data_IF_956077941769
#
_entry.id   IF_956077941769
#
_cell.length_a   1.000
_cell.length_b   1.000
_cell.length_c   1.000
_cell.angle_alpha   90.00
_cell.angle_beta   90.00
_cell.angle_gamma   90.00
#
_symmetry.space_group_name_H-M   'P 1'
#
loop_
_entity.id
_entity.type
_entity.pdbx_description
1 polymer ?
#
# COMPACT_ATOMS: atom_id res chain seq x y z
N UNK A 1 12.15 4.38 -50.09
CA UNK A 1 12.67 3.71 -48.92
C UNK A 1 11.17 4.55 -47.94
N UNK A 2 9.78 3.71 -48.11
CA UNK A 2 9.10 4.02 -47.06
C UNK A 2 9.24 4.35 -45.93
N UNK A 3 9.31 4.81 -44.84
CA UNK A 3 9.28 4.86 -43.50
C UNK A 3 8.03 4.67 -42.59
N UNK A 4 7.79 3.11 -42.09
CA UNK A 4 6.81 2.16 -41.36
C UNK A 4 6.86 3.59 -40.61
N UNK A 5 5.55 4.30 -40.39
CA UNK A 5 5.30 4.53 -39.36
C UNK A 5 4.73 3.84 -38.38
N UNK A 6 5.10 4.00 -37.05
CA UNK A 6 4.77 3.07 -35.70
C UNK A 6 3.46 3.62 -35.46
N UNK A 7 2.75 3.31 -35.99
CA UNK A 7 0.89 3.29 -35.34
C UNK A 7 0.76 2.92 -33.82
N UNK A 8 1.20 3.34 -33.16
CA UNK A 8 0.86 3.19 -31.52
C UNK A 8 -0.28 3.84 -31.52
N UNK A 9 -1.06 2.74 -31.35
CA UNK A 9 -2.32 2.89 -31.01
C UNK A 9 -2.61 2.41 -29.39
N UNK A 10 -1.73 2.46 -28.90
CA UNK A 10 -1.36 2.22 -27.03
C UNK A 10 -2.02 3.45 -26.17
N UNK A 11 -2.79 3.05 -25.86
CA UNK A 11 -3.49 3.60 -24.28
C UNK A 11 -2.16 3.45 -23.30
N UNK A 12 -1.17 3.89 -23.35
CA UNK A 12 -0.15 3.53 -22.85
C UNK A 12 -0.29 4.70 -21.38
N UNK A 13 -0.92 4.15 -20.34
CA UNK A 13 -1.38 4.41 -19.09
C UNK A 13 0.23 4.49 -18.45
N UNK A 14 0.83 5.51 -18.34
CA UNK A 14 2.22 5.52 -17.61
C UNK A 14 2.29 5.02 -16.11
N UNK A 15 3.34 4.38 -15.54
CA UNK A 15 3.16 3.79 -14.16
C UNK A 15 2.94 4.24 -13.12
N UNK A 16 2.64 5.98 -13.10
CA UNK A 16 2.28 6.90 -11.86
C UNK A 16 0.28 6.70 -12.11
N UNK A 17 -0.01 6.02 -12.68
CA UNK A 17 -1.74 5.91 -12.67
C UNK A 17 -2.28 4.67 -11.85
N UNK A 18 -3.11 4.56 -11.58
CA UNK A 18 -3.74 3.44 -11.15
C UNK A 18 -5.25 3.28 -11.15
N UNK A 19 -5.66 2.06 -11.85
CA UNK A 19 -7.24 1.86 -11.32
C UNK A 19 -7.87 2.24 -12.89
N UNK A 20 -9.34 1.92 -13.13
CA UNK A 20 -9.94 1.94 -14.11
C UNK A 20 -11.15 2.83 -14.19
N UNK A 21 -11.87 3.31 -13.00
CA UNK A 21 -13.36 3.76 -12.93
C UNK A 21 -12.88 5.06 -12.01
N UNK A 22 -12.22 4.19 -10.42
CA UNK A 22 -11.52 4.79 -9.75
C UNK A 22 -9.97 5.44 -10.11
N UNK A 23 -9.34 6.19 -10.82
CA UNK A 23 -8.44 6.06 -10.90
C UNK A 23 -7.23 7.20 -9.74
N UNK A 24 -6.24 6.57 -9.42
CA UNK A 24 -5.13 7.82 -8.88
C UNK A 24 -3.73 7.99 -9.90
N UNK A 25 -3.79 9.62 -10.28
CA UNK A 25 -2.41 9.73 -10.47
C UNK A 25 -1.54 10.47 -9.54
N UNK A 26 -0.46 10.04 -9.45
CA UNK A 26 0.40 10.45 -8.54
C UNK A 26 1.71 11.42 -9.26
N UNK A 27 1.87 12.44 -8.41
CA UNK A 27 3.24 13.10 -9.14
C UNK A 27 4.06 13.56 -8.38
N UNK A 28 5.23 14.36 -8.16
CA UNK A 28 5.94 14.80 -7.36
C UNK A 28 7.22 14.03 -6.59
N UNK A 29 8.48 14.11 -6.10
CA UNK A 29 9.56 13.90 -5.64
C UNK A 29 9.44 14.38 -4.27
N UNK A 30 10.35 13.31 -3.63
CA UNK A 30 10.45 13.63 -1.87
C UNK A 30 11.06 14.77 -1.43
N UNK A 31 12.05 15.17 -2.34
CA UNK A 31 13.14 16.36 -1.94
C UNK A 31 12.44 17.76 -3.35
N UNK A 32 11.29 17.62 -3.80
CA UNK A 32 10.55 18.39 -4.21
C UNK A 32 9.71 19.29 -3.59
N UNK A 33 9.31 20.44 -4.33
CA UNK A 33 8.30 21.29 -3.67
C UNK A 33 7.42 21.26 -2.68
N UNK A 34 6.41 19.57 -3.43
CA UNK A 34 5.50 18.96 -3.06
C UNK A 34 5.41 17.75 -3.65
N UNK A 35 4.31 17.31 -3.11
CA UNK A 35 4.03 16.06 -3.94
C UNK A 35 2.21 15.58 -4.01
N UNK A 36 2.00 14.98 -4.57
CA UNK A 36 0.41 15.14 -5.43
C UNK A 36 -0.22 14.27 -6.13
N UNK A 37 -1.59 13.86 -6.11
CA UNK A 37 -1.94 12.95 -7.02
C UNK A 37 -3.62 13.51 -7.31
N UNK A 38 -4.29 12.88 -8.52
CA UNK A 38 -5.49 13.41 -8.79
C UNK A 38 -6.36 12.22 -8.84
N UNK A 39 -7.28 12.13 -7.79
CA UNK A 39 -8.53 11.16 -7.86
C UNK A 39 -9.47 11.27 -8.48
N UNK A 40 -9.49 10.83 -9.69
CA UNK A 40 -10.81 10.56 -10.71
C UNK A 40 -11.66 9.42 -10.10
N UNK A 41 -12.86 10.00 -10.72
CA UNK A 41 -14.34 8.40 -10.54
C UNK A 41 -14.60 8.54 -9.43
N UNK A 42 -14.51 9.41 -8.15
CA UNK A 42 -15.29 9.22 -7.02
C UNK A 42 -16.75 9.76 -7.44
N UNK A 43 -17.96 9.23 -6.81
CA UNK A 43 -19.14 9.33 -6.98
C UNK A 43 -19.27 10.98 -6.17
N UNK A 44 -20.17 11.35 -7.13
CA UNK A 44 -20.59 12.85 -6.28
C UNK A 44 -21.48 12.65 -4.74
N UNK A 45 -21.59 13.34 -3.97
CA UNK A 45 -22.19 13.55 -2.75
C UNK A 45 -21.94 12.86 -1.47
N UNK A 46 -20.25 12.35 -1.37
CA UNK A 46 -19.64 12.13 -0.28
C UNK A 46 -19.52 13.63 0.52
N UNK A 47 -19.52 13.63 1.71
CA UNK A 47 -19.10 14.39 2.63
C UNK A 47 -17.63 13.86 3.24
N UNK A 48 -16.86 15.38 2.50
CA UNK A 48 -15.58 15.22 2.69
C UNK A 48 -14.71 16.23 2.74
N UNK A 49 -13.91 15.80 3.84
CA UNK A 49 -12.81 17.37 4.15
C UNK A 49 -11.11 16.69 4.33
N UNK A 50 -10.46 17.68 4.11
CA UNK A 50 -8.81 17.39 4.83
C UNK A 50 -9.14 16.54 5.94
N UNK A 51 -9.80 16.46 7.14
CA UNK A 51 -10.11 16.25 8.46
C UNK A 51 -10.37 14.81 8.21
N UNK A 52 -10.82 14.30 7.12
CA UNK A 52 -11.47 13.14 6.64
C UNK A 52 -9.97 11.84 5.84
N UNK A 53 -8.99 12.88 5.28
CA UNK A 53 -7.75 12.31 4.88
C UNK A 53 -6.75 12.24 6.09
N UNK A 54 -6.66 13.65 6.52
CA UNK A 54 -5.57 13.62 7.61
C UNK A 54 -5.54 11.98 8.73
N UNK A 55 -6.64 11.94 9.19
CA UNK A 55 -6.52 10.72 9.91
C UNK A 55 -5.72 9.48 9.52
N UNK A 56 -5.82 9.02 8.18
CA UNK A 56 -4.93 8.32 7.52
C UNK A 56 -4.23 8.27 7.50
N UNK A 57 -3.19 9.67 7.20
CA UNK A 57 -2.21 10.25 6.92
C UNK A 57 -1.31 10.57 8.10
N UNK A 58 -2.03 10.52 9.17
CA UNK A 58 -1.54 10.28 10.52
C UNK A 58 -1.32 9.12 11.23
N UNK A 59 -1.97 8.13 10.88
CA UNK A 59 -1.41 6.51 10.82
C UNK A 59 -0.09 6.38 10.50
N UNK A 60 0.34 7.00 9.20
CA UNK A 60 1.16 6.39 8.26
C UNK A 60 2.62 7.47 8.45
N UNK A 61 2.74 8.84 8.93
CA UNK A 61 3.70 9.77 9.06
C UNK A 61 4.73 9.37 9.61
N UNK A 62 5.92 9.85 9.02
CA UNK A 62 6.95 10.37 9.90
C UNK A 62 6.85 10.47 11.12
N UNK A 63 7.80 9.97 12.24
CA UNK A 63 8.19 10.79 13.37
C UNK A 63 7.50 10.33 14.43
N UNK A 64 6.23 9.96 14.32
CA UNK A 64 5.29 9.59 15.75
C UNK A 64 5.62 9.01 16.43
N UNK A 65 6.69 7.91 16.41
CA UNK A 65 7.25 7.06 17.47
C UNK A 65 8.66 7.16 17.41
N UNK A 66 9.19 6.57 18.21
CA UNK A 66 10.93 6.50 18.77
C UNK A 66 11.61 5.45 17.55
N UNK A 67 10.77 4.70 17.30
CA UNK A 67 10.38 3.41 16.19
C UNK A 67 10.87 3.89 14.60
N UNK A 68 9.98 4.88 14.45
CA UNK A 68 10.64 5.59 12.87
C UNK A 68 11.26 6.03 12.58
N UNK A 69 11.73 7.07 11.52
CA UNK A 69 12.30 7.96 11.22
C UNK A 69 12.45 9.32 12.28
N UNK A 70 13.41 10.25 12.05
CA UNK A 70 12.85 11.46 12.79
C UNK A 70 12.93 12.14 11.85
N UNK A 71 12.49 12.41 10.83
CA UNK A 71 12.08 12.95 10.22
C UNK A 71 10.70 13.76 10.51
N UNK A 72 9.91 15.05 10.03
CA UNK A 72 9.35 15.57 10.71
C UNK A 72 8.60 16.25 9.58
N UNK A 73 7.85 14.99 9.21
CA UNK A 73 6.43 16.12 7.78
C UNK A 73 5.17 16.27 8.74
N UNK A 74 4.32 17.02 8.73
CA UNK A 74 3.24 17.09 8.95
C UNK A 74 1.95 16.29 8.35
N UNK A 75 2.46 16.24 6.86
CA UNK A 75 1.91 15.42 5.79
C UNK A 75 0.47 16.40 5.83
N UNK A 76 0.31 17.12 6.47
CA UNK A 76 -0.67 18.69 5.70
C UNK A 76 -1.23 18.18 4.39
N UNK A 77 -2.50 18.05 4.23
CA UNK A 77 -3.54 17.68 3.19
C UNK A 77 -4.27 18.44 2.44
N UNK A 78 -3.90 19.19 1.30
CA UNK A 78 -5.31 19.73 1.23
C UNK A 78 -5.98 20.10 -0.54
N UNK A 79 -7.70 19.64 -0.39
CA UNK A 79 -8.03 19.48 -1.38
C UNK A 79 -8.25 20.85 -2.23
N UNK A 80 -7.79 20.80 -3.55
CA UNK A 80 -7.77 21.88 -4.54
C UNK A 80 -8.78 21.81 -5.15
N UNK A 81 -9.58 20.63 -5.57
CA UNK A 81 -10.57 20.87 -6.65
C UNK A 81 -11.95 19.15 -5.90
N UNK A 82 -12.93 19.04 -6.67
CA UNK A 82 -13.09 17.99 -6.77
C UNK A 82 -14.45 17.98 -5.80
N UNK A 83 -14.16 18.89 -4.61
CA UNK A 83 -15.39 19.23 -3.54
C UNK A 83 -15.99 20.38 -3.57
N UNK A 84 -17.39 20.43 -3.03
CA UNK A 84 -18.22 22.18 -2.56
C UNK A 84 -18.83 21.81 -1.86
N UNK A 85 -18.86 23.00 -0.75
CA UNK A 85 -20.05 22.90 0.17
C UNK A 85 -19.78 21.69 1.15
N UNK A 86 -18.50 21.20 0.70
CA UNK A 86 -17.92 19.88 2.22
C UNK A 86 -18.68 18.28 1.57
N UNK A 87 -18.95 18.47 -0.17
CA UNK A 87 -19.19 17.27 -0.71
C UNK A 87 -18.69 16.74 -1.75
N UNK A 88 -17.98 15.45 -2.33
CA UNK A 88 -17.85 15.35 -3.52
C UNK A 88 -18.48 15.84 -5.02
N UNK A 89 -17.89 16.46 -5.86
CA UNK A 89 -18.77 16.73 -6.81
C UNK A 89 -19.13 15.71 -8.29
N UNK A 90 -18.27 14.83 -8.07
CA UNK A 90 -18.12 13.80 -9.16
C UNK A 90 -16.92 14.08 -10.35
N UNK A 91 -16.17 15.17 -9.93
CA UNK A 91 -15.16 16.10 -11.03
C UNK A 91 -13.46 15.39 -10.18
N UNK A 92 -12.80 15.69 -10.80
CA UNK A 92 -10.90 14.99 -10.26
C UNK A 92 -11.18 15.76 -9.35
N UNK A 93 -10.62 15.37 -7.58
CA UNK A 93 -10.05 15.78 -6.73
C UNK A 93 -8.84 15.85 -6.48
N UNK A 94 -8.22 17.34 -6.99
CA UNK A 94 -6.84 17.32 -6.80
C UNK A 94 -6.35 17.46 -5.25
N UNK A 95 -5.35 16.86 -4.67
CA UNK A 95 -4.98 16.64 -3.64
C UNK A 95 -3.11 17.05 -3.63
N UNK A 96 -2.79 17.74 -2.77
CA UNK A 96 -1.86 17.93 -2.59
C UNK A 96 -1.25 17.84 -1.44
N UNK A 97 0.43 17.70 -0.92
CA UNK A 97 1.22 17.71 0.24
C UNK A 97 2.49 18.84 0.14
N UNK A 98 2.70 19.70 0.73
CA UNK A 98 3.99 20.43 0.72
C UNK A 98 4.88 19.51 1.29
N UNK A 99 5.95 19.45 0.72
CA UNK A 99 7.51 19.15 1.49
C UNK A 99 8.32 20.08 1.95
N UNK A 100 8.41 20.14 3.75
CA UNK A 100 8.69 20.92 4.49
C UNK A 100 9.94 20.51 5.30
N UNK A 101 10.28 19.88 5.79
CA UNK A 101 11.87 19.20 6.39
C UNK A 101 12.42 18.34 5.56
N UNK A 102 12.93 18.82 3.95
CA UNK A 102 13.64 18.07 3.30
C UNK A 102 14.85 18.34 3.69
N UNK A 103 16.11 18.21 3.74
CA UNK A 103 17.81 18.13 3.26
C UNK A 103 18.28 17.68 2.87
N UNK A 104 18.47 18.61 1.46
CA UNK A 104 18.89 18.11 -0.20
C UNK A 104 20.63 17.98 0.72
N UNK A 105 20.93 18.34 1.32
CA UNK A 105 22.54 17.99 1.49
C UNK A 105 23.46 16.92 2.29
N UNK A 106 22.30 16.39 2.87
CA UNK A 106 22.52 15.07 3.38
C UNK A 106 22.71 13.64 2.12
N UNK A 107 22.53 13.94 0.71
CA UNK A 107 22.05 13.84 0.27
C UNK A 107 23.81 14.03 -1.13
N UNK A 108 24.60 14.48 -0.87
CA UNK A 108 25.85 14.86 -1.72
C UNK A 108 26.81 13.85 -1.89
N UNK A 109 26.57 13.22 -1.17
CA UNK A 109 27.54 12.09 -1.60
C UNK A 109 27.16 11.04 -2.45
N UNK A 110 26.00 10.45 -2.18
CA UNK A 110 25.44 9.66 -3.10
C UNK A 110 24.76 10.27 -4.10
N UNK A 111 25.42 11.59 -4.82
CA UNK A 111 24.81 12.32 -5.96
C UNK A 111 25.92 11.26 -7.50
N UNK A 112 27.15 10.88 -7.03
CA UNK A 112 27.87 9.93 -8.08
C UNK A 112 28.37 8.74 -7.47
N UNK A 113 26.88 7.96 -6.44
CA UNK A 113 27.45 6.48 -5.95
C UNK A 113 26.03 6.16 -6.33
N UNK A 114 26.19 4.62 -6.33
CA UNK A 114 24.68 4.03 -6.32
C UNK A 114 24.39 3.08 -5.02
N UNK A 115 23.51 3.32 -3.90
CA UNK A 115 23.69 2.33 -2.92
C UNK A 115 22.63 1.22 -3.40
N UNK A 116 23.71 0.19 -2.66
CA UNK A 116 23.13 -1.47 -2.66
C UNK A 116 21.82 -1.48 -2.14
N UNK A 117 20.86 -2.46 -3.22
CA UNK A 117 19.82 -2.37 -3.14
C UNK A 117 18.84 -1.57 -2.82
N UNK A 118 18.88 -0.02 -3.38
CA UNK A 118 18.36 0.97 -3.63
C UNK A 118 17.88 0.76 -5.65
N UNK A 119 17.09 1.78 -5.60
CA UNK A 119 16.39 2.27 -6.93
C UNK A 119 17.64 3.16 -7.79
N UNK A 120 18.57 3.48 -6.81
CA UNK A 120 19.64 4.60 -7.83
C UNK A 120 19.74 4.17 -8.91
N UNK A 121 20.45 3.15 -8.99
CA UNK A 121 21.07 2.46 -10.32
C UNK A 121 20.11 2.50 -11.41
N UNK A 122 18.77 1.76 -10.93
CA UNK A 122 17.86 1.13 -12.02
C UNK A 122 17.32 2.84 -12.36
N UNK A 123 16.97 3.88 -12.08
CA UNK A 123 16.84 4.73 -12.16
C UNK A 123 17.68 5.22 -13.48
N UNK A 124 18.88 5.21 -13.34
CA UNK A 124 20.47 6.01 -13.50
C UNK A 124 19.88 5.62 -14.84
N UNK A 125 19.75 3.73 -15.04
CA UNK A 125 20.36 3.19 -16.16
C UNK A 125 18.55 3.65 -17.07
N UNK A 126 17.35 3.53 -16.79
CA UNK A 126 16.28 3.46 -17.72
C UNK A 126 15.85 5.38 -18.01
N UNK A 127 16.30 6.09 -17.25
CA UNK A 127 15.95 7.30 -17.77
C UNK A 127 17.56 8.44 -18.11
N UNK A 128 18.46 7.87 -17.68
CA UNK A 128 19.71 8.12 -18.18
C UNK A 128 19.99 9.52 -17.17
N UNK A 129 19.00 9.60 -16.15
CA UNK A 129 19.02 10.84 -15.04
C UNK A 129 18.53 10.53 -14.20
N UNK A 130 18.55 10.89 -12.41
CA UNK A 130 17.87 10.40 -11.43
C UNK A 130 18.10 11.77 -10.69
N UNK A 131 17.20 11.87 -9.61
CA UNK A 131 17.27 12.88 -8.55
C UNK A 131 17.74 12.21 -7.61
N UNK A 132 18.98 12.29 -7.43
CA UNK A 132 19.29 12.08 -6.19
C UNK A 132 19.62 12.03 -4.43
N UNK A 133 18.44 13.30 -4.63
CA UNK A 133 17.49 13.73 -3.32
C UNK A 133 17.00 13.04 -2.74
N UNK A 134 17.25 12.04 -1.71
CA UNK A 134 16.29 11.07 -1.05
C UNK A 134 15.26 10.36 -2.08
N UNK A 135 16.00 9.84 -3.37
CA UNK A 135 15.40 8.84 -4.19
C UNK A 135 14.39 9.58 -4.95
N UNK A 136 14.20 10.57 -4.82
CA UNK A 136 13.01 11.57 -6.01
C UNK A 136 11.62 10.51 -5.85
N UNK A 137 11.09 9.78 -6.99
CA UNK A 137 10.27 9.25 -7.04
C UNK A 137 9.99 7.87 -6.65
N UNK A 138 11.38 7.27 -6.45
CA UNK A 138 11.15 5.49 -6.07
C UNK A 138 11.48 5.67 -3.95
N UNK A 139 11.41 7.01 -3.58
CA UNK A 139 11.34 6.76 -1.70
C UNK A 139 9.85 6.99 -1.46
N UNK A 140 9.97 6.37 -0.50
CA UNK A 140 8.28 6.13 0.17
C UNK A 140 7.48 7.35 0.75
N UNK A 141 8.15 8.37 0.45
CA UNK A 141 7.41 9.69 0.35
C UNK A 141 6.09 9.66 -0.43
N UNK A 142 5.71 9.46 -1.56
CA UNK A 142 4.82 9.17 -2.39
C UNK A 142 3.91 8.47 -1.86
N UNK A 143 4.26 7.33 -1.08
CA UNK A 143 2.54 6.86 -0.47
C UNK A 143 1.81 7.35 0.43
N UNK A 144 2.23 8.76 1.25
CA UNK A 144 1.23 9.61 1.33
C UNK A 144 0.12 9.77 0.28
N UNK A 145 0.95 9.83 -0.67
CA UNK A 145 -0.70 10.23 -1.61
C UNK A 145 -1.45 8.97 -2.03
N UNK A 146 -0.86 8.00 -2.15
CA UNK A 146 -1.73 6.91 -1.83
C UNK A 146 -2.75 6.54 -0.77
N UNK A 147 -2.66 6.93 0.69
CA UNK A 147 -3.52 6.77 1.80
C UNK A 147 -3.97 7.80 1.62
N UNK A 148 -3.69 9.19 0.94
CA UNK A 148 -5.08 10.38 0.87
C UNK A 148 -6.51 9.79 0.14
N UNK A 149 -5.61 8.86 -0.79
CA UNK A 149 -6.44 8.84 -2.25
C UNK A 149 -7.45 7.62 -1.85
N UNK A 150 -6.67 6.51 -1.22
CA UNK A 150 -7.14 5.54 -0.27
C UNK A 150 -8.20 6.31 0.82
N UNK A 151 -7.88 7.23 1.56
CA UNK A 151 -8.75 7.60 2.31
C UNK A 151 -10.12 7.71 1.72
N UNK A 152 -10.36 8.69 0.84
CA UNK A 152 -11.45 8.82 -0.02
C UNK A 152 -11.71 7.25 0.17
N UNK A 153 -11.47 6.50 -0.77
CA UNK A 153 -12.21 4.82 -1.06
C UNK A 153 -12.54 4.36 0.21
N UNK A 154 -11.83 4.27 1.24
CA UNK A 154 -12.09 3.73 2.35
C UNK A 154 -13.23 4.06 3.05
N UNK A 155 -13.36 5.64 2.98
CA UNK A 155 -14.39 6.44 3.59
C UNK A 155 -16.22 6.13 2.97
N UNK A 156 -16.03 5.81 1.66
CA UNK A 156 -16.98 5.97 0.47
C UNK A 156 -17.23 4.17 0.36
N UNK A 157 -16.65 3.42 0.53
CA UNK A 157 -16.48 1.82 0.89
C UNK A 157 -17.43 1.77 2.59
N UNK A 158 -17.04 2.67 3.25
CA UNK A 158 -17.62 2.65 4.34
C UNK A 158 -18.87 2.48 4.45
N UNK A 159 -19.37 4.11 4.24
CA UNK A 159 -20.17 5.07 4.54
C UNK A 159 -21.59 4.18 3.64
N UNK A 160 -21.00 3.72 2.03
CA UNK A 160 -22.11 3.13 1.54
C UNK A 160 -22.13 1.64 1.66
N UNK A 161 -21.28 0.80 1.97
CA UNK A 161 -21.24 -0.62 1.72
C UNK A 161 -21.41 -1.08 3.07
N UNK A 162 -20.38 -0.65 4.68
CA UNK A 162 -20.08 -0.89 5.75
C UNK A 162 -19.04 -1.83 5.43
N UNK A 163 -18.07 -1.81 4.18
CA UNK A 163 -16.62 -2.35 4.37
C UNK A 163 -16.13 -2.04 5.02
N UNK A 164 -15.47 -2.82 5.96
CA UNK A 164 -14.02 -2.22 6.85
C UNK A 164 -13.02 -2.82 6.22
N UNK A 165 -11.65 -1.68 6.49
CA UNK A 165 -10.30 -2.37 5.87
C UNK A 165 -9.78 -1.80 6.97
N UNK A 166 -8.69 -3.18 7.53
CA UNK A 166 -7.89 -2.98 8.62
C UNK A 166 -6.63 -3.71 8.14
N UNK A 167 -5.52 -2.97 9.06
CA UNK A 167 -4.34 -3.88 8.66
C UNK A 167 -3.23 -3.96 9.86
N UNK A 168 -2.81 -5.04 9.96
CA UNK A 168 -1.82 -5.02 11.28
C UNK A 168 -0.30 -5.69 10.67
N UNK A 169 0.50 -5.46 11.63
CA UNK A 169 2.08 -6.04 11.35
C UNK A 169 1.46 -7.60 12.02
N UNK A 170 1.77 -8.83 11.72
CA UNK A 170 1.96 -10.06 11.94
C UNK A 170 3.32 -10.58 12.21
N UNK A 171 4.26 -10.10 11.27
CA UNK A 171 5.36 -10.40 12.06
C UNK A 171 7.02 -9.26 11.81
N UNK A 172 7.63 -9.06 12.91
CA UNK A 172 8.81 -7.77 12.53
C UNK A 172 9.91 -8.99 13.19
N UNK A 173 10.93 -9.14 11.80
CA UNK A 173 11.96 -9.94 11.86
C UNK A 173 11.60 -11.06 12.29
N UNK A 174 12.49 -11.86 13.30
CA UNK A 174 12.04 -12.77 13.76
C UNK A 174 10.45 -13.47 14.48
N UNK A 175 10.40 -11.99 15.31
CA UNK A 175 9.35 -11.91 16.16
C UNK A 175 8.04 -12.02 15.43
N UNK A 176 7.18 -13.15 15.51
CA UNK A 176 5.85 -13.38 15.10
C UNK A 176 5.07 -13.36 16.66
N UNK A 177 3.94 -12.31 16.12
CA UNK A 177 2.39 -12.72 16.56
C UNK A 177 1.74 -13.71 17.28
N UNK A 178 1.61 -14.86 18.27
CA UNK A 178 1.10 -15.65 18.77
C UNK A 178 -0.58 -15.39 19.31
N UNK A 179 -0.56 -14.49 19.85
CA UNK A 179 -1.84 -14.01 19.84
C UNK A 179 -2.70 -12.80 19.11
N UNK A 180 -4.08 -12.58 18.47
CA UNK A 180 -4.98 -11.78 17.88
C UNK A 180 -5.32 -10.96 18.84
N UNK A 181 -5.53 -9.58 18.84
CA UNK A 181 -6.47 -8.67 19.02
C UNK A 181 -6.31 -7.27 18.44
N UNK A 182 -7.49 -7.23 17.47
CA UNK A 182 -7.55 -5.92 17.04
C UNK A 182 -7.41 -4.61 17.93
N UNK A 183 -7.83 -4.76 19.09
CA UNK A 183 -7.86 -3.35 19.93
C UNK A 183 -6.49 -3.38 20.70
N UNK A 184 -5.22 -3.77 20.23
CA UNK A 184 -4.26 -4.33 20.50
C UNK A 184 -3.37 -3.47 19.60
N UNK A 185 -3.76 -3.74 18.00
CA UNK A 185 -3.36 -3.06 16.59
C UNK A 185 -3.05 -1.45 16.96
N UNK A 186 -4.37 -0.68 17.18
CA UNK A 186 -4.23 0.80 17.34
C UNK A 186 -3.39 1.19 18.60
N UNK A 187 -3.87 0.00 20.08
CA UNK A 187 -3.09 0.65 21.06
C UNK A 187 -1.50 0.52 21.18
N UNK A 188 -0.51 0.15 20.02
CA UNK A 188 0.72 0.10 19.82
C UNK A 188 1.57 1.18 18.84
N UNK A 189 2.97 1.18 18.66
CA UNK A 189 3.25 1.80 17.90
C UNK A 189 3.55 1.24 16.49
N UNK A 190 3.26 -0.70 16.66
CA UNK A 190 3.73 -1.18 15.57
C UNK A 190 2.54 -1.76 14.93
N UNK A 191 1.50 -1.35 15.22
CA UNK A 191 0.56 -1.99 14.71
C UNK A 191 0.21 -3.39 14.72
N UNK A 192 0.71 -3.73 16.22
CA UNK A 192 0.80 -5.72 16.29
C UNK A 192 -0.26 -6.04 17.32
N UNK A 193 -0.84 -6.96 16.83
CA UNK A 193 -2.20 -7.43 17.49
C UNK A 193 -1.87 -8.20 18.37
N UNK A 194 -0.14 -8.89 19.10
CA UNK A 194 0.05 -9.72 20.27
C UNK A 194 0.43 -8.15 21.41
N UNK A 195 -0.34 -7.92 22.16
CA UNK A 195 0.29 -7.11 23.06
C UNK A 195 1.45 -7.17 24.30
N UNK A 196 1.27 -8.74 24.47
CA UNK A 196 2.15 -9.46 24.98
C UNK A 196 3.66 -9.12 24.60
N UNK A 197 3.55 -9.28 23.32
CA UNK A 197 5.18 -9.15 22.25
C UNK A 197 6.03 -8.03 22.09
N UNK A 198 4.99 -6.47 22.31
CA UNK A 198 5.47 -5.58 22.29
C UNK A 198 6.24 -5.01 22.79
N UNK A 199 6.36 -5.03 23.90
CA UNK A 199 8.07 -5.00 24.82
C UNK A 199 9.33 -5.69 24.31
N UNK A 200 8.88 -6.63 23.48
CA UNK A 200 10.56 -7.59 22.74
C UNK A 200 10.26 -7.16 21.77
N UNK A 201 9.47 -6.25 21.08
CA UNK A 201 9.35 -5.94 19.19
C UNK A 201 10.26 -3.94 19.70
N UNK A 202 9.89 -3.65 21.27
CA UNK A 202 10.45 -2.09 21.40
C UNK A 202 12.01 -2.51 21.67
N UNK A 203 12.24 -3.62 22.41
CA UNK A 203 13.95 -3.60 22.56
C UNK A 203 14.59 -4.12 21.11
N UNK A 204 13.92 -4.94 20.31
CA UNK A 204 14.55 -5.42 19.37
C UNK A 204 14.65 -4.14 18.41
N UNK A 205 13.96 -3.03 17.97
CA UNK A 205 13.78 -2.28 17.53
C UNK A 205 15.10 -1.41 17.97
N UNK A 206 15.32 -0.80 19.23
CA UNK A 206 16.26 -0.43 19.70
C UNK A 206 17.99 -0.83 19.54
N UNK A 207 17.96 -2.92 19.66
CA UNK A 207 19.31 -2.60 19.22
C UNK A 207 19.30 -2.61 17.34
N UNK A 208 18.52 -2.58 16.83
CA UNK A 208 18.66 -2.30 15.45
C UNK A 208 19.27 -0.81 15.45
N UNK A 209 17.99 -0.10 15.80
CA UNK A 209 18.47 1.42 15.84
C UNK A 209 20.33 1.63 16.01
N UNK A 210 20.68 1.19 17.43
CA UNK A 210 21.70 1.10 17.45
C UNK A 210 23.01 0.68 16.47
N UNK A 211 22.55 -0.68 16.21
CA UNK A 211 23.90 -1.25 14.94
C UNK A 211 23.17 -0.65 13.91
N UNK A 212 22.55 0.08 13.45
CA UNK A 212 22.61 1.03 12.27
C UNK A 212 22.43 -0.06 11.16
N UNK A 213 21.44 -1.15 11.62
CA UNK A 213 20.71 -1.76 10.80
C UNK A 213 19.55 -1.49 10.36
N UNK A 214 18.60 -2.77 9.89
CA UNK A 214 17.18 -2.66 9.25
C UNK A 214 16.99 -4.11 9.12
N UNK A 215 15.62 -4.39 9.50
CA UNK A 215 14.80 -5.34 9.23
C UNK A 215 13.24 -5.39 8.44
N UNK A 216 13.08 -6.92 7.59
CA UNK A 216 11.48 -7.02 7.24
C UNK A 216 10.47 -6.96 7.87
N UNK A 217 9.71 -7.21 7.41
CA UNK A 217 8.36 -7.33 8.19
C UNK A 217 6.78 -7.89 7.37
N UNK A 218 6.26 -8.69 7.80
CA UNK A 218 4.67 -9.15 7.10
C UNK A 218 3.94 -8.30 7.63
N UNK A 219 2.93 -7.64 6.63
CA UNK A 219 1.62 -7.23 6.83
C UNK A 219 0.65 -7.67 6.50
N UNK A 220 -0.37 -7.72 7.52
CA UNK A 220 -1.54 -8.30 6.87
C UNK A 220 -2.85 -7.33 6.58
N UNK A 221 -3.71 -7.44 5.43
CA UNK A 221 -4.99 -6.55 5.19
C UNK A 221 -5.75 -7.22 5.18
N UNK A 222 -7.18 -6.84 5.70
CA UNK A 222 -8.42 -7.35 5.78
C UNK A 222 -9.39 -6.80 5.40
N UNK A 223 -10.73 -7.20 4.82
CA UNK A 223 -11.54 -6.30 3.82
C UNK A 223 -12.84 -6.95 4.60
N UNK A 224 -13.40 -6.69 5.58
CA UNK A 224 -14.59 -7.16 5.74
C UNK A 224 -15.81 -6.66 5.71
N UNK A 225 -17.12 -7.10 5.60
CA UNK A 225 -18.37 -6.36 4.33
C UNK A 225 -18.19 -6.49 2.91
N UNK A 226 -17.55 -7.22 2.06
CA UNK A 226 -17.44 -6.80 1.33
C UNK A 226 -18.12 -7.68 0.82
N UNK A 227 -19.15 -7.26 -0.68
CA UNK A 227 -20.31 -8.39 -1.25
C UNK A 227 -19.50 -9.14 -2.08
N UNK A 228 -20.32 -10.31 -2.37
CA UNK A 228 -20.07 -11.39 -3.43
C UNK A 228 -20.52 -10.56 -4.90
N UNK A 229 -19.49 -10.29 -5.91
CA UNK A 229 -19.28 -9.57 -7.32
C UNK A 229 -18.40 -8.92 -7.41
N UNK A 230 -17.76 -8.69 -6.30
CA UNK A 230 -16.60 -7.87 -6.97
C UNK A 230 -15.18 -8.67 -7.11
N UNK A 231 -14.84 -7.98 -8.46
CA UNK A 231 -13.84 -8.98 -9.75
C UNK A 231 -14.62 -9.58 -10.82
N UNK A 232 -13.58 -9.62 -11.66
CA UNK A 232 -14.04 -9.96 -13.09
C UNK A 232 -12.56 -10.82 -13.76
N UNK A 233 -13.27 -11.93 -14.47
CA UNK A 233 -12.51 -13.14 -15.25
C UNK A 233 -12.42 -12.22 -16.39
N UNK A 234 -10.79 -12.77 -17.24
CA UNK A 234 -9.91 -13.78 -16.65
C UNK A 234 -8.96 -13.22 -15.61
N UNK A 235 -8.10 -11.63 -16.72
CA UNK A 235 -7.33 -11.22 -16.56
C UNK A 235 -7.31 -9.63 -15.22
N UNK A 236 -8.55 -9.60 -15.00
CA UNK A 236 -8.89 -8.31 -14.06
C UNK A 236 -9.50 -9.18 -12.76
N UNK A 237 -9.32 -10.29 -11.99
CA UNK A 237 -9.02 -10.77 -11.40
C UNK A 237 -9.18 -9.99 -9.99
N UNK A 238 -9.98 -9.95 -9.08
CA UNK A 238 -9.82 -9.55 -7.53
C UNK A 238 -8.46 -9.63 -6.77
N UNK A 239 -7.70 -10.80 -6.55
CA UNK A 239 -6.79 -11.41 -6.47
C UNK A 239 -5.51 -10.83 -7.28
N UNK A 240 -5.99 -10.55 -8.49
CA UNK A 240 -4.53 -10.49 -8.97
C UNK A 240 -4.34 -8.61 -9.01
N UNK A 241 -5.75 -8.27 -9.13
CA UNK A 241 -5.59 -6.71 -8.80
C UNK A 241 -5.30 -6.16 -7.56
N UNK A 242 -5.29 -7.00 -6.68
CA UNK A 242 -5.07 -6.71 -5.46
C UNK A 242 -3.27 -6.97 -5.21
N UNK A 243 -2.71 -8.27 -6.22
CA UNK A 243 -1.61 -8.39 -6.22
C UNK A 243 -1.18 -7.69 -6.49
N UNK A 244 -1.21 -7.02 -7.63
CA UNK A 244 -0.70 -5.95 -8.40
C UNK A 244 -0.46 -4.60 -7.41
N UNK A 245 -1.37 -4.33 -7.07
CA UNK A 245 -1.66 -2.85 -6.19
C UNK A 245 -0.51 -2.95 -4.49
N UNK A 246 -1.00 -4.10 -4.00
CA UNK A 246 0.12 -4.70 -3.16
C UNK A 246 1.49 -4.42 -3.56
N UNK A 247 1.95 -5.40 -4.23
CA UNK A 247 3.09 -5.63 -5.08
C UNK A 247 3.97 -4.19 -5.30
N UNK A 248 3.37 -3.15 -5.13
CA UNK A 248 3.55 -1.38 -6.05
C UNK A 248 4.18 -0.99 -4.78
N UNK A 249 4.04 -0.92 -3.40
CA UNK A 249 4.28 -0.81 -2.47
C UNK A 249 5.71 -0.90 -2.37
N UNK A 250 6.24 0.57 -2.04
CA UNK A 250 8.18 0.33 -1.91
C UNK A 250 7.97 -0.62 -0.42
N UNK A 251 9.90 -1.53 -1.03
CA UNK A 251 9.93 -2.55 -0.45
C UNK A 251 8.99 -4.11 -0.42
N UNK A 252 8.08 -3.91 -0.66
CA UNK A 252 6.74 -5.16 -1.00
C UNK A 252 8.10 -6.33 -1.55
N UNK A 253 8.07 -7.26 -1.52
CA UNK A 253 8.59 -8.75 -1.97
C UNK A 253 7.95 -9.97 -2.52
N UNK A 254 7.02 -10.02 -1.62
CA UNK A 254 6.17 -11.22 -1.60
C UNK A 254 4.57 -10.47 -0.98
N UNK A 255 3.63 -10.80 -2.09
CA UNK A 255 1.82 -11.03 -1.50
C UNK A 255 1.43 -12.08 -2.08
N UNK A 256 0.72 -12.92 -0.97
CA UNK A 256 -0.17 -13.76 -0.50
C UNK A 256 -1.54 -13.39 -0.61
N UNK A 257 -2.79 -14.14 -0.82
CA UNK A 257 -3.84 -13.75 -0.72
C UNK A 257 -4.42 -15.41 -0.11
N UNK A 258 -5.29 -15.05 0.78
CA UNK A 258 -5.88 -16.33 1.68
C UNK A 258 -4.66 -17.19 2.37
N UNK A 259 -4.59 -18.45 2.31
CA UNK A 259 -3.32 -18.94 2.77
C UNK A 259 -2.49 -18.94 1.78
N UNK A 260 -2.34 -18.60 0.63
CA UNK A 260 -1.09 -17.95 0.11
C UNK A 260 -0.45 -19.25 -0.21
N UNK A 261 1.08 -18.93 -0.07
CA UNK A 261 2.43 -20.28 0.23
C UNK A 261 1.35 -21.72 0.93
N UNK A 262 1.14 -21.51 1.70
CA UNK A 262 0.53 -22.48 2.64
C UNK A 262 -0.12 -23.69 1.82
N UNK A 263 -0.81 -23.26 0.98
CA UNK A 263 -2.13 -24.14 -0.12
C UNK A 263 -1.05 -25.27 -0.54
N UNK A 264 -0.14 -25.28 -0.63
CA UNK A 264 0.82 -26.57 -1.61
C UNK A 264 0.96 -27.36 -0.50
N UNK A 265 0.70 -27.04 0.80
CA UNK A 265 0.69 -28.19 1.50
C UNK A 265 -0.45 -28.58 1.82
N UNK A 266 -1.28 -28.40 1.94
CA UNK A 266 -2.84 -28.45 2.08
C UNK A 266 -3.51 -29.42 0.48
N UNK A 267 -4.25 -30.75 1.19
CA UNK A 267 -5.04 -31.47 0.29
C UNK A 267 -6.11 -30.97 -0.48
N UNK A 268 -6.33 -30.97 -1.77
CA UNK A 268 -7.90 -30.54 -1.75
C UNK A 268 -8.98 -30.47 -0.95
N UNK A 269 -9.50 -31.48 -0.77
CA UNK A 269 -10.00 -31.85 0.65
C UNK A 269 -10.23 -30.58 1.90
N UNK A 270 -9.13 -30.12 2.42
CA UNK A 270 -8.46 -29.56 3.46
C UNK A 270 -8.47 -27.84 2.98
N UNK A 271 -8.56 -27.49 1.50
CA UNK A 271 -8.15 -25.83 1.03
C UNK A 271 -9.45 -25.68 0.72
N UNK A 272 -10.55 -26.57 0.22
CA UNK A 272 -11.96 -26.32 -0.16
C UNK A 272 -12.59 -25.35 1.01
N UNK A 273 -12.98 -24.24 0.43
CA UNK A 273 -14.40 -23.55 1.38
C UNK A 273 -15.33 -23.96 1.25
N UNK A 274 -15.78 -25.13 2.25
CA UNK A 274 -16.92 -25.65 2.46
C UNK A 274 -17.63 -24.64 2.45
N UNK A 275 -19.33 -24.83 1.96
CA UNK A 275 -20.46 -24.11 2.54
C UNK A 275 -21.48 -24.77 3.19
N UNK A 276 -22.35 -23.76 3.86
CA UNK A 276 -23.43 -24.14 4.39
C UNK A 276 -24.34 -22.87 4.20
N UNK A 277 -25.50 -23.85 4.64
CA UNK A 277 -26.95 -22.48 4.64
C UNK A 277 -26.39 -21.62 5.59
N UNK A 278 -25.64 -22.07 6.46
CA UNK A 278 -25.26 -21.11 7.75
C UNK A 278 -24.32 -20.32 7.63
N UNK A 279 -23.20 -20.67 6.49
CA UNK A 279 -22.43 -19.81 5.92
C UNK A 279 -21.07 -20.94 5.57
N UNK A 280 -19.81 -19.83 4.99
CA UNK A 280 -19.05 -20.60 5.01
C UNK A 280 -17.99 -21.40 6.20
N UNK A 281 -17.35 -22.26 6.06
CA UNK A 281 -16.86 -22.88 7.25
C UNK A 281 -15.27 -22.93 7.26
N UNK A 282 -14.64 -22.31 6.24
CA UNK A 282 -13.02 -22.13 6.04
C UNK A 282 -12.88 -20.96 4.92
N UNK A 283 -12.22 -20.19 5.11
CA UNK A 283 -11.63 -18.70 4.20
C UNK A 283 -10.02 -19.05 3.58
N UNK A 284 -9.60 -20.44 3.28
CA UNK A 284 -8.18 -20.49 2.82
C UNK A 284 -8.30 -19.52 1.42
N UNK A 285 -9.42 -19.74 0.33
CA UNK A 285 -8.94 -18.47 -0.95
C UNK A 285 -9.16 -17.30 -0.33
N UNK A 286 -9.21 -17.23 0.92
CA UNK A 286 -8.66 -15.65 1.05
C UNK A 286 -10.00 -14.19 0.45
N UNK A 287 -11.24 -14.75 0.70
CA UNK A 287 -12.52 -14.11 0.05
C UNK A 287 -12.68 -14.21 -1.45
N UNK A 288 -11.59 -15.16 -2.26
CA UNK A 288 -12.00 -14.72 -3.91
C UNK A 288 -12.24 -16.17 -4.16
N UNK A 289 -12.92 -16.09 -5.08
CA UNK A 289 -12.65 -17.11 -5.71
C UNK A 289 -13.51 -17.48 -7.27
N UNK A 290 -12.57 -17.71 -8.02
CA UNK A 290 -12.47 -17.26 -9.59
C UNK A 290 -12.19 -16.09 -10.26
N UNK A 291 -11.58 -15.55 -9.36
CA UNK A 291 -10.97 -13.80 -9.32
C UNK A 291 -12.50 -12.66 -8.91
N UNK A 292 -13.30 -13.45 -8.15
CA UNK A 292 -14.38 -12.77 -7.63
C UNK A 292 -14.63 -12.90 -5.99
N UNK A 293 -14.80 -11.71 -5.48
CA UNK A 293 -15.19 -11.85 -4.66
C UNK A 293 -16.44 -13.18 -3.93
N UNK A 294 -16.54 -13.56 -2.57
CA UNK A 294 -17.35 -14.61 -2.43
C UNK A 294 -18.33 -14.10 -1.24
N UNK A 295 -18.21 -12.63 -0.73
CA UNK A 295 -18.90 -12.62 0.39
C UNK A 295 -17.90 -12.53 1.75
N UNK A 296 -16.72 -13.12 1.97
CA UNK A 296 -15.91 -13.55 2.83
C UNK A 296 -14.93 -12.48 2.60
N UNK A 297 -14.44 -12.02 4.32
CA UNK A 297 -13.48 -11.34 4.18
C UNK A 297 -12.05 -11.40 3.59
N UNK A 298 -11.94 -10.34 2.71
CA UNK A 298 -10.82 -10.56 1.96
C UNK A 298 -9.54 -10.61 2.64
N UNK A 299 -8.23 -11.36 2.57
CA UNK A 299 -7.42 -11.12 2.90
C UNK A 299 -6.15 -11.12 2.40
N UNK A 300 -5.01 -10.66 2.44
CA UNK A 300 -3.66 -10.56 2.04
C UNK A 300 -2.81 -10.32 3.06
N UNK A 301 -1.93 -10.58 2.49
CA UNK A 301 -0.41 -10.88 3.24
C UNK A 301 0.72 -10.15 2.48
N UNK A 302 1.40 -9.10 2.83
CA UNK A 302 2.65 -8.53 2.54
C UNK A 302 4.03 -9.02 2.85
N UNK A 303 4.94 -9.66 2.38
CA UNK A 303 6.16 -9.41 2.72
C UNK A 303 7.30 -8.38 2.24
N UNK A 304 7.75 -7.24 3.04
CA UNK A 304 8.24 -6.18 2.91
C UNK A 304 10.19 -6.53 3.35
N UNK A 305 10.82 -6.34 2.46
CA UNK A 305 12.24 -6.39 2.66
C UNK A 305 12.50 -5.55 3.42
N UNK A 306 14.18 -5.35 4.54
CA UNK A 306 14.67 -4.50 5.24
C UNK A 306 15.03 -3.31 3.83
N UNK A 307 15.22 -1.59 4.88
CA UNK A 307 15.37 -1.28 4.22
C UNK A 307 16.99 -1.15 3.41
N UNK A 308 17.05 -0.90 2.61
CA UNK A 308 18.56 -0.60 1.67
C UNK A 308 19.21 0.32 2.15
N UNK A 309 18.87 1.77 3.13
CA UNK A 309 19.81 2.71 3.40
C UNK A 309 20.41 2.48 4.75
N UNK A 310 21.15 2.02 5.00
CA UNK A 310 21.77 1.78 5.96
C UNK A 310 23.50 2.77 6.28
N UNK A 311 23.37 2.93 7.93
CA UNK A 311 24.51 3.35 8.46
C UNK A 311 25.56 2.23 8.36
N UNK A 312 25.78 0.85 8.16
CA UNK A 312 26.56 0.13 7.93
C UNK A 312 27.54 0.17 6.75
N UNK A 313 28.68 0.21 6.25
CA UNK A 313 29.74 0.52 5.20
C UNK A 313 29.06 -0.65 4.15
N UNK A 314 28.63 -0.74 2.88
CA UNK A 314 28.43 -1.83 1.76
C UNK A 314 29.47 -1.20 0.35
N UNK A 315 29.01 -2.11 -0.42
CA UNK A 315 29.68 -2.06 -1.40
C UNK A 315 29.58 -1.93 -2.72
N UNK A 316 29.36 -0.75 -3.62
CA UNK A 316 28.57 -0.14 -4.45
C UNK A 316 30.14 0.01 -5.53
N UNK A 317 29.12 0.48 -6.45
CA UNK A 317 30.19 1.77 -7.52
C UNK A 317 29.48 3.11 -7.71
N UNK A 318 30.14 3.57 -8.62
CA UNK A 318 29.91 5.15 -8.55
C UNK A 318 29.84 5.36 -10.23
N UNK A 319 29.31 6.33 -11.04
CA UNK A 319 28.71 7.02 -11.91
C UNK A 319 29.59 6.28 -13.34
N UNK A 320 30.63 6.40 -12.77
CA UNK A 320 31.92 5.82 -14.25
C UNK A 320 31.78 4.43 -14.06
N UNK A 321 31.53 3.33 -13.02
CA UNK A 321 31.49 2.28 -12.88
C UNK A 321 32.96 1.74 -11.61
N UNK A 322 33.76 2.72 -10.77
CA UNK A 322 34.55 2.28 -9.92
C UNK A 322 33.63 1.63 -8.94
N UNK A 323 34.71 0.89 -8.51
CA UNK A 323 33.96 0.18 -7.00
C UNK A 323 33.99 1.29 -5.67
N UNK A 324 33.36 0.88 -4.84
CA UNK A 324 33.06 2.65 -4.15
C UNK A 324 32.56 1.93 -3.00
N UNK A 325 33.08 2.04 -1.29
CA UNK A 325 32.15 1.80 -0.28
C UNK A 325 31.04 3.36 -0.50
N UNK A 326 29.97 3.03 0.44
CA UNK A 326 28.97 3.58 0.49
C UNK A 326 28.06 3.38 2.07
N UNK A 327 28.29 4.50 2.14
CA UNK A 327 27.31 4.44 3.81
C UNK A 327 26.31 5.59 3.75
N UNK A 328 25.42 4.91 3.60
CA UNK A 328 24.14 6.18 3.85
C UNK A 328 24.06 6.79 4.92
N UNK A 329 24.05 8.24 5.06
CA UNK A 329 23.76 9.26 6.46
C UNK A 329 22.25 9.35 6.01
N UNK A 330 21.85 9.84 6.95
CA UNK A 330 20.49 10.34 6.99
C UNK A 330 19.21 9.21 7.74
N UNK A 331 18.23 9.85 7.90
CA UNK A 331 17.09 9.53 9.01
C UNK A 331 16.61 8.08 7.83
N UNK A 332 16.53 7.52 8.35
CA UNK A 332 15.59 5.99 7.73
C UNK A 332 15.05 5.46 8.61
N UNK A 333 14.28 4.54 8.06
CA UNK A 333 13.27 3.59 9.11
C UNK A 333 13.87 2.61 9.42
N UNK A 334 14.13 2.46 10.42
CA UNK A 334 14.78 0.27 10.28
C UNK A 334 13.68 -0.36 10.26
N UNK A 335 12.82 -0.03 10.14
CA UNK A 335 11.55 -1.05 9.89
C UNK A 335 10.35 -0.51 9.12
N UNK A 336 10.16 -0.26 7.59
CA UNK A 336 9.44 -0.12 6.93
C UNK A 336 7.88 -0.57 7.43
N UNK A 337 7.79 -1.65 7.47
CA UNK A 337 6.97 -2.33 7.98
C UNK A 337 5.41 -1.34 8.43
N UNK A 338 5.95 -0.71 9.62
CA UNK A 338 5.31 0.08 10.37
C UNK A 338 4.45 0.92 9.94
N UNK A 339 5.14 1.87 9.17
CA UNK A 339 4.26 2.79 7.84
C UNK A 339 3.24 2.23 6.36
N UNK A 340 4.13 0.74 6.41
CA UNK A 340 3.02 0.07 5.27
C UNK A 340 2.22 -0.55 5.71
N UNK A 341 1.57 -0.54 6.86
CA UNK A 341 0.44 -0.86 7.48
C UNK A 341 -1.17 -0.23 6.94
N UNK A 342 -0.63 0.92 6.97
CA UNK A 342 -1.76 2.25 6.55
C UNK A 342 -1.71 2.30 4.77
N UNK A 343 -0.87 2.08 4.20
CA UNK A 343 -0.20 2.19 2.77
C UNK A 343 -1.05 0.63 2.15
N UNK A 344 -0.99 -0.36 2.83
CA UNK A 344 -2.19 -1.55 2.47
C UNK A 344 -3.15 -1.70 2.44
N UNK A 345 -3.52 -0.68 3.71
CA UNK A 345 -5.10 -0.31 4.05
C UNK A 345 -5.80 0.36 2.51
N UNK A 346 -5.31 1.47 2.48
CA UNK A 346 -5.10 2.03 1.14
C UNK A 346 -5.27 1.60 0.09
N UNK A 347 -4.35 0.97 -0.22
CA UNK A 347 -4.36 0.15 -1.46
C UNK A 347 -5.19 -0.68 -1.92
N UNK A 348 -5.78 -1.43 -0.62
CA UNK A 348 -7.09 -2.38 -0.64
C UNK A 348 -8.24 -1.71 -1.29
N UNK A 349 -8.85 -0.24 0.04
CA UNK A 349 -9.41 0.12 -0.74
C UNK A 349 -9.57 0.85 -1.87
N UNK A 350 -8.65 1.31 -2.31
CA UNK A 350 -8.69 1.71 -4.13
C UNK A 350 -8.61 0.62 -5.10
N UNK A 351 -8.46 -0.37 -4.62
CA UNK A 351 -9.05 -1.31 -5.79
C UNK A 351 -10.00 -2.06 -5.31
N UNK A 352 -10.71 -1.86 -4.08
CA UNK A 352 -12.07 -2.39 -3.94
C UNK A 352 -13.65 -1.43 -4.32
N UNK A 353 -12.66 -0.12 -4.31
CA UNK A 353 -13.53 0.83 -4.96
C UNK A 353 -13.86 0.96 -6.69
N UNK A 354 -12.60 0.68 -6.87
CA UNK A 354 -12.34 0.28 -8.44
C UNK A 354 -13.08 -0.80 -8.88
N UNK A 355 -12.94 -1.97 -8.61
CA UNK A 355 -13.83 -3.31 -8.66
C UNK A 355 -15.80 -2.83 -8.06
N UNK A 356 -15.82 -2.33 -6.74
CA UNK A 356 -17.44 -1.80 -7.09
C UNK A 356 -18.12 -0.77 -7.78
N UNK A 357 -17.06 0.14 -8.65
CA UNK A 357 -17.68 0.74 -9.63
C UNK A 357 -17.87 0.39 -10.61
N UNK A 358 -17.15 -0.84 -11.08
CA UNK A 358 -16.93 -1.60 -12.35
C UNK A 358 -18.42 -2.49 -12.35
N UNK A 359 -18.20 -2.71 -11.35
CA UNK A 359 -19.42 -4.13 -11.09
C UNK A 359 -21.15 -3.17 -10.95
N UNK A 360 -21.01 -1.69 -10.51
CA UNK A 360 -22.15 -1.07 -10.75
C UNK A 360 -22.21 -0.80 -12.20
N UNK A 361 -20.96 -0.51 -12.94
CA UNK A 361 -21.39 -0.06 -14.13
C UNK A 361 -21.98 -1.08 -15.04
N UNK A 362 -21.69 -2.58 -15.30
CA UNK A 362 -21.84 -3.41 -15.15
C UNK A 362 -23.38 -4.20 -15.15
N UNK A 363 -23.33 -4.55 -14.06
CA UNK A 363 -23.72 -5.49 -13.76
C UNK A 363 -25.30 -4.97 -12.13
N UNK A 364 -25.78 -3.10 -12.62
CA UNK A 364 -26.20 -2.72 -11.49
C UNK A 364 -27.92 -3.69 -11.50
N UNK A 365 -28.30 -4.28 -12.73
CA UNK A 365 -29.85 -4.91 -13.40
C UNK A 365 -29.49 -6.32 -12.60
N UNK A 366 -28.61 -6.91 -12.28
CA UNK A 366 -28.58 -8.31 -12.06
C UNK A 366 -28.87 -8.71 -10.38
N UNK A 367 -30.04 -9.67 -10.72
CA UNK A 367 -30.26 -10.19 -9.22
C UNK A 367 -30.51 -11.65 -9.13
N UNK A 368 -29.48 -12.13 -8.54
CA UNK A 368 -29.92 -13.63 -8.30
C UNK A 368 -30.46 -13.58 -7.47
N UNK A 369 -31.20 -15.12 -8.16
CA UNK A 369 -31.77 -15.81 -7.08
C UNK A 369 -31.56 -16.93 -5.72
N UNK A 370 -30.28 -17.03 -6.17
CA UNK A 370 -29.53 -17.46 -4.98
C UNK A 370 -29.72 -16.69 -3.43
N UNK A 371 -29.92 -17.05 -1.77
CA UNK A 371 -29.60 -16.34 -1.24
C UNK A 371 -27.87 -16.30 -1.14
N UNK A 372 -27.62 -14.78 -0.63
CA UNK A 372 -26.43 -14.42 -0.03
C UNK A 372 -25.78 -15.61 1.16
N UNK A 373 -25.04 -16.23 0.87
CA UNK A 373 -24.76 -16.73 2.39
C UNK A 373 -23.57 -16.41 3.23
N UNK A 374 -23.93 -16.56 4.25
CA UNK A 374 -23.14 -15.68 5.76
C UNK A 374 -21.24 -15.91 5.36
N UNK A 375 -20.63 -15.06 5.55
CA UNK A 375 -19.17 -14.81 5.45
C UNK A 375 -18.66 -16.05 6.58
N UNK A 376 -19.17 -16.68 7.79
CA UNK A 376 -18.98 -17.53 8.52
C UNK A 376 -19.80 -18.12 8.57
N UNK A 377 -19.90 -19.48 9.03
CA UNK A 377 -20.72 -20.54 10.28
C UNK A 377 -20.78 -19.79 11.13
N UNK A 378 -22.01 -19.98 11.95
CA UNK A 378 -21.89 -19.78 13.76
C UNK A 378 -21.92 -20.86 14.15
#
# INVERSE_FOLDING_TARGET
MGGIEPHWNARKMSGNSFGKLFTITSFGESHGPAIGCIVDGCPPGLALSEADLQRDLDRRKPGKTRHTTQRREADEVQILSGVFEGQTTGTPIGLIIHNTDQRSKDYSEIMHRFRPGHADYTYQQKYGIRDYRGGGRSSARETAMRVAAGAIAKKYLYEKLGIRIRGYMSQLGPIRAEAFDWDAVEANPFFFPDAAKVSELETYMDALRKSGDSIGARINVVAEGVPPGLGEPIFDRLDADLAHALMSINAVKGVEIGAGFASVEQKGAEHRDEMTPEGFLSNHAGGVLGGISSGQPIVASLALKPTSSLRLPGKGIDTDGNPVEVITKGRHDPCVGIRATPIAEAMMAIVLMDHYLRHRAQNADVHSTTPVIPPTAR
#
